data_IF_297822691999
#
_entry.id   IF_297822691999
#
_cell.length_a   1.000
_cell.length_b   1.000
_cell.length_c   1.000
_cell.angle_alpha   90.00
_cell.angle_beta   90.00
_cell.angle_gamma   90.00
#
_symmetry.space_group_name_H-M   'P 1'
#
loop_
_entity.id
_entity.type
_entity.pdbx_description
1 polymer ?
#
# COMPACT_ATOMS: atom_id res chain seq x y z
N UNK A 1 -13.37 -5.50 -16.79
CA UNK A 1 -12.30 -5.78 -17.15
C UNK A 1 -11.98 -5.27 -18.53
N UNK A 2 -12.95 -4.92 -19.85
CA UNK A 2 -12.32 -4.20 -20.52
C UNK A 2 -11.74 -2.49 -20.94
N UNK A 3 -12.43 -1.81 -19.81
CA UNK A 3 -11.60 -0.95 -19.56
C UNK A 3 -9.80 -0.94 -19.33
N UNK A 4 -9.66 -2.02 -18.05
CA UNK A 4 -8.65 -2.26 -17.61
C UNK A 4 -7.64 -2.32 -18.84
N UNK A 5 -8.32 -3.56 -19.57
CA UNK A 5 -7.46 -3.74 -21.17
C UNK A 5 -6.74 -3.15 -21.86
N UNK A 6 -8.29 -2.13 -22.00
CA UNK A 6 -7.82 -0.82 -22.85
C UNK A 6 -7.08 0.24 -22.32
N UNK A 7 -6.80 0.43 -20.80
CA UNK A 7 -5.66 1.43 -20.39
C UNK A 7 -4.70 0.54 -20.24
N UNK A 8 -4.51 -0.28 -20.33
CA UNK A 8 -3.22 -1.18 -20.07
C UNK A 8 -2.38 -1.25 -21.56
N UNK A 9 -3.06 -1.19 -22.66
CA UNK A 9 -2.63 -1.00 -23.97
C UNK A 9 -2.17 0.06 -24.15
N UNK A 10 -2.82 1.50 -23.57
CA UNK A 10 -2.30 3.26 -23.34
C UNK A 10 -1.10 3.09 -22.61
N UNK A 11 0.02 3.84 -23.70
CA UNK A 11 1.40 4.08 -23.28
C UNK A 11 1.26 4.77 -22.06
N UNK A 12 0.61 5.55 -21.57
CA UNK A 12 0.53 6.68 -20.65
C UNK A 12 -0.16 5.95 -19.46
N UNK A 13 1.08 6.50 -18.21
CA UNK A 13 1.00 5.88 -16.82
C UNK A 13 -0.59 6.38 -16.28
N UNK A 14 -0.86 8.02 -16.27
CA UNK A 14 -1.71 8.18 -16.39
C UNK A 14 -3.28 7.86 -16.28
N UNK A 15 -3.08 7.72 -17.43
CA UNK A 15 -4.50 7.12 -18.05
C UNK A 15 -4.61 5.68 -17.28
N UNK A 16 -3.33 4.78 -17.77
CA UNK A 16 -3.53 3.67 -16.52
C UNK A 16 -3.84 4.04 -14.99
N UNK A 17 -3.60 4.73 -14.25
CA UNK A 17 -3.79 5.64 -13.01
C UNK A 17 -4.92 5.71 -12.53
N UNK A 18 -5.84 6.84 -13.98
CA UNK A 18 -7.06 7.05 -14.00
C UNK A 18 -8.39 5.97 -14.12
N UNK A 19 -7.98 4.86 -14.70
CA UNK A 19 -8.63 3.71 -15.17
C UNK A 19 -8.60 2.95 -13.68
N UNK A 20 -7.68 3.16 -13.33
CA UNK A 20 -7.88 1.75 -12.20
C UNK A 20 -8.54 2.63 -10.76
N UNK A 21 -8.42 4.05 -10.60
CA UNK A 21 -9.21 4.85 -9.52
C UNK A 21 -11.25 4.69 -10.39
N UNK A 22 -11.03 4.72 -11.55
CA UNK A 22 -12.41 4.25 -11.78
C UNK A 22 -13.01 2.92 -11.88
N UNK A 23 -12.27 1.92 -11.29
CA UNK A 23 -12.22 0.43 -11.38
C UNK A 23 -13.68 0.07 -10.62
N UNK A 24 -14.98 0.27 -10.98
CA UNK A 24 -15.83 -0.42 -10.01
C UNK A 24 -15.86 -1.90 -9.63
N UNK A 25 -15.92 -2.26 -8.10
CA UNK A 25 -16.57 -3.98 -8.15
C UNK A 25 -17.61 -4.33 -8.79
N UNK A 26 -16.82 -5.37 -9.74
CA UNK A 26 -18.37 -6.26 -9.91
C UNK A 26 -18.75 -7.03 -9.51
N UNK A 27 -20.05 -7.79 -9.48
CA UNK A 27 -20.35 -9.19 -9.08
C UNK A 27 -19.63 -9.99 -9.13
N UNK A 28 -18.59 -10.49 -10.16
CA UNK A 28 -17.79 -11.49 -10.83
C UNK A 28 -16.81 -11.50 -9.83
N UNK A 29 -15.87 -10.30 -9.72
CA UNK A 29 -15.13 -9.81 -8.70
C UNK A 29 -15.32 -10.03 -7.16
N UNK A 30 -16.44 -9.57 -7.33
CA UNK A 30 -17.11 -9.44 -5.89
C UNK A 30 -17.09 -11.23 -4.88
N UNK A 31 -17.39 -11.99 -5.72
CA UNK A 31 -17.56 -13.51 -5.14
C UNK A 31 -15.96 -14.26 -5.42
N UNK A 32 -15.64 -13.31 -6.69
CA UNK A 32 -14.03 -14.23 -6.60
C UNK A 32 -13.65 -13.99 -5.26
N UNK A 33 -13.78 -12.22 -5.00
CA UNK A 33 -12.49 -12.12 -3.23
C UNK A 33 -13.74 -12.39 -2.61
N UNK A 34 -14.56 -12.90 -2.43
CA UNK A 34 -15.70 -13.79 -1.21
C UNK A 34 -14.94 -15.32 -0.94
N UNK A 35 -14.78 -15.75 -2.31
CA UNK A 35 -13.80 -17.25 -2.10
C UNK A 35 -12.92 -17.23 -1.92
N UNK A 36 -11.54 -16.17 -2.39
CA UNK A 36 -10.58 -15.89 -1.96
C UNK A 36 -10.72 -15.90 -0.19
N UNK A 37 -11.33 -15.16 0.53
CA UNK A 37 -11.53 -14.56 1.92
C UNK A 37 -11.56 -15.89 2.56
N UNK A 38 -12.26 -16.96 1.93
CA UNK A 38 -12.82 -18.14 2.67
C UNK A 38 -13.39 -17.18 4.40
N UNK A 39 -14.54 -16.70 4.05
CA UNK A 39 -15.29 -16.12 5.35
C UNK A 39 -15.74 -16.89 6.02
N UNK A 40 -15.75 -17.25 7.14
CA UNK A 40 -16.25 -18.20 8.41
C UNK A 40 -17.97 -17.93 8.32
N UNK A 41 -18.81 -19.17 8.36
CA UNK A 41 -19.79 -19.02 8.48
C UNK A 41 -20.11 -17.97 10.23
N UNK A 42 -21.56 -17.25 10.09
CA UNK A 42 -21.81 -16.05 11.30
C UNK A 42 -20.97 -15.00 11.13
N UNK A 43 -20.03 -14.80 10.52
CA UNK A 43 -19.66 -13.08 10.05
C UNK A 43 -20.55 -12.40 9.56
N UNK A 44 -20.94 -11.03 10.23
CA UNK A 44 -22.22 -10.00 9.98
C UNK A 44 -21.98 -9.66 8.58
N UNK A 45 -23.06 -9.58 7.53
CA UNK A 45 -22.91 -9.54 5.91
C UNK A 45 -22.27 -8.02 5.79
N UNK A 46 -22.46 -7.09 6.63
CA UNK A 46 -21.55 -5.61 6.71
C UNK A 46 -19.75 -5.53 6.80
N UNK A 47 -19.99 -6.54 7.53
CA UNK A 47 -18.23 -6.79 7.89
C UNK A 47 -17.80 -7.35 6.61
N UNK A 48 -18.29 -7.97 6.27
CA UNK A 48 -17.79 -9.05 5.06
C UNK A 48 -17.63 -8.09 3.26
N UNK A 49 -18.74 -7.12 3.05
CA UNK A 49 -18.36 -6.02 2.34
C UNK A 49 -17.54 -5.13 2.87
N UNK A 50 -17.29 -4.34 3.88
CA UNK A 50 -16.11 -4.17 4.58
C UNK A 50 -14.47 -4.97 4.07
N UNK A 51 -14.81 -6.31 4.63
CA UNK A 51 -13.69 -6.59 3.83
C UNK A 51 -13.40 -7.10 2.81
N UNK A 52 -14.39 -7.11 1.74
CA UNK A 52 -14.50 -7.19 0.27
C UNK A 52 -13.95 -6.09 -0.38
N UNK A 53 -14.24 -4.73 0.10
CA UNK A 53 -13.83 -3.55 -0.29
C UNK A 53 -12.43 -3.30 0.05
N UNK A 54 -11.74 -3.55 1.05
CA UNK A 54 -10.33 -3.34 1.74
C UNK A 54 -9.62 -4.44 0.86
N UNK A 55 -10.40 -5.34 0.37
CA UNK A 55 -9.05 -6.07 -0.82
C UNK A 55 -9.33 -5.73 -1.61
N UNK A 56 -10.16 -5.57 -2.62
CA UNK A 56 -10.64 -5.20 -3.90
C UNK A 56 -9.26 -3.43 -3.65
N UNK A 57 -9.48 -2.90 -2.59
CA UNK A 57 -8.75 -1.56 -2.74
C UNK A 57 -7.32 -2.18 -2.84
N UNK A 58 -6.62 -2.95 -1.82
CA UNK A 58 -5.64 -3.88 -1.79
C UNK A 58 -5.16 -3.92 -3.32
N UNK A 59 -5.61 -4.71 -3.89
CA UNK A 59 -5.54 -5.52 -5.31
C UNK A 59 -5.13 -4.11 -6.30
N UNK A 60 -6.27 -3.29 -6.51
CA UNK A 60 -5.91 -1.82 -7.24
C UNK A 60 -4.55 -1.14 -6.54
N UNK A 61 -3.80 -1.14 -5.56
CA UNK A 61 -2.71 -0.53 -5.13
C UNK A 61 -1.64 -1.55 -5.65
N UNK A 62 -1.92 -2.86 -5.35
CA UNK A 62 -0.72 -3.90 -5.77
C UNK A 62 -0.32 -3.58 -7.61
N UNK A 63 -1.71 -3.58 -8.10
CA UNK A 63 -1.65 -3.12 -9.47
C UNK A 63 -0.92 -1.91 -10.00
N UNK A 64 -1.22 -1.15 -9.35
CA UNK A 64 -0.50 -0.08 -9.53
C UNK A 64 1.22 0.13 -8.85
N UNK A 65 1.04 -0.54 -7.36
CA UNK A 65 2.99 -0.81 -7.15
C UNK A 65 3.97 -1.60 -8.20
N UNK A 66 3.17 -2.23 -9.09
CA UNK A 66 3.20 -3.52 -9.91
C UNK A 66 3.95 -2.80 -11.29
N UNK A 67 3.15 -1.26 -11.65
CA UNK A 67 3.46 -0.53 -12.72
C UNK A 67 3.55 -1.33 -14.08
N UNK A 68 3.14 -0.66 -14.85
CA UNK A 68 2.27 -0.68 -16.32
C UNK A 68 3.07 -1.31 -16.78
N UNK A 69 4.34 -1.78 -17.11
CA UNK A 69 5.29 -2.63 -17.73
C UNK A 69 5.11 -3.64 -17.70
N UNK A 70 5.44 -4.03 -16.29
CA UNK A 70 5.38 -5.27 -15.59
C UNK A 70 3.78 -6.15 -15.85
N UNK A 71 2.75 -5.16 -16.13
CA UNK A 71 2.02 -5.80 -16.16
C UNK A 71 1.38 -6.40 -17.87
N UNK A 72 2.01 -5.39 -18.27
CA UNK A 72 1.66 -5.61 -20.09
C UNK A 72 3.02 -6.88 -19.98
N UNK A 73 4.04 -7.02 -19.64
CA UNK A 73 4.58 -8.26 -19.79
C UNK A 73 3.95 -9.64 -19.27
N UNK A 74 3.51 -9.46 -18.20
CA UNK A 74 3.01 -10.73 -17.29
C UNK A 74 1.40 -10.83 -18.37
N UNK A 75 0.85 -9.97 -19.19
CA UNK A 75 -0.44 -10.21 -20.11
C UNK A 75 -0.01 -10.77 -21.39
N UNK A 76 1.32 -10.28 -21.97
CA UNK A 76 1.94 -10.75 -22.82
C UNK A 76 1.67 -12.45 -22.86
N UNK A 77 2.33 -12.59 -21.82
CA UNK A 77 2.53 -14.16 -21.49
C UNK A 77 1.11 -15.42 -20.91
N UNK A 78 0.19 -14.42 -20.62
CA UNK A 78 -1.08 -15.49 -20.80
C UNK A 78 -2.09 -15.36 -21.73
N UNK A 79 -1.66 -13.89 -22.66
CA UNK A 79 -2.47 -13.99 -23.67
C UNK A 79 -2.31 -14.35 -24.80
N UNK A 80 -2.92 -15.39 -26.29
CA UNK A 80 -2.24 -15.32 -27.19
C UNK A 80 -1.39 -14.32 -28.17
N UNK A 81 -0.27 -14.55 -28.45
CA UNK A 81 -0.01 -13.24 -29.19
C UNK A 81 -0.75 -12.72 -30.13
N UNK A 82 -0.17 -11.59 -30.61
CA UNK A 82 -0.81 -11.02 -31.40
C UNK A 82 -2.56 -9.93 -30.46
N UNK A 83 -2.93 -10.12 -29.32
CA UNK A 83 -4.25 -9.82 -28.90
C UNK A 83 -3.85 -8.95 -28.31
N UNK A 84 -2.94 -8.34 -27.93
CA UNK A 84 -2.55 -7.21 -27.29
C UNK A 84 -2.02 -6.00 -28.13
N UNK A 85 -1.47 -6.42 -29.21
CA UNK A 85 -1.52 -5.65 -30.41
C UNK A 85 -2.90 -4.98 -31.40
N UNK A 86 -3.84 -6.24 -31.45
CA UNK A 86 -5.36 -5.89 -31.97
C UNK A 86 -5.92 -5.08 -31.14
N UNK A 87 -5.53 -4.87 -29.63
CA UNK A 87 -6.41 -4.16 -28.42
C UNK A 87 -5.69 -2.41 -28.86
N UNK A 88 -4.29 -2.48 -29.10
CA UNK A 88 -3.80 -1.43 -29.56
C UNK A 88 -3.89 -0.79 -30.57
N UNK A 89 -4.07 -1.70 -31.45
CA UNK A 89 -4.85 -0.42 -32.82
C UNK A 89 -5.79 -0.52 -32.76
N UNK A 90 -7.02 -0.89 -32.06
CA UNK A 90 -7.99 -0.56 -32.22
C UNK A 90 -8.27 0.42 -31.13
N UNK A 91 -7.89 0.54 -29.93
CA UNK A 91 -7.63 2.06 -28.86
C UNK A 91 -7.16 3.58 -29.87
N UNK A 92 -6.36 2.94 -31.04
CA UNK A 92 -5.17 3.74 -31.98
C UNK A 92 -6.57 4.52 -33.09
N UNK A 93 -7.37 3.68 -33.23
CA UNK A 93 -8.28 3.96 -34.47
C UNK A 93 -9.33 4.74 -33.48
N UNK A 94 -10.02 4.20 -32.45
CA UNK A 94 -10.49 5.34 -31.57
C UNK A 94 -10.42 6.74 -31.06
N UNK A 95 -8.95 6.82 -31.22
CA UNK A 95 -8.16 8.43 -30.51
C UNK A 95 -7.85 9.30 -31.92
N UNK A 96 -7.71 8.34 -33.14
CA UNK A 96 -7.63 9.22 -34.42
C UNK A 96 -8.42 9.44 -35.35
N UNK A 97 -9.76 9.05 -35.08
CA UNK A 97 -11.26 9.28 -35.87
C UNK A 97 -11.44 10.35 -35.61
N UNK A 98 -11.49 11.41 -34.52
CA UNK A 98 -12.00 12.27 -33.64
C UNK A 98 -11.33 13.91 -33.66
N UNK A 99 -10.86 13.99 -35.18
CA UNK A 99 -10.26 14.98 -35.44
C UNK A 99 -10.91 16.14 -36.87
N UNK A 100 -11.79 15.60 -37.17
CA UNK A 100 -12.26 16.00 -38.76
C UNK A 100 -13.97 15.97 -38.97
N UNK A 101 -14.11 17.60 -38.53
CA UNK A 101 -14.94 17.81 -39.03
C UNK A 101 -15.69 19.17 -38.08
N UNK A 102 -15.44 20.68 -37.92
CA UNK A 102 -15.75 21.49 -37.59
C UNK A 102 -16.49 22.14 -38.37
N UNK A 103 -17.52 22.09 -38.65
CA UNK A 103 -18.01 22.87 -39.59
C UNK A 103 -19.06 23.95 -38.58
N UNK A 104 -18.86 25.59 -38.79
CA UNK A 104 -19.38 26.54 -38.27
C UNK A 104 -19.31 26.90 -36.86
N UNK A 105 -18.71 28.44 -36.49
CA UNK A 105 -18.70 28.95 -35.68
C UNK A 105 -20.21 29.76 -35.58
N UNK A 106 -20.95 30.33 -35.38
CA UNK A 106 -21.53 31.42 -34.96
C UNK A 106 -21.34 32.63 -34.27
N UNK A 107 -21.41 33.52 -34.80
CA UNK A 107 -20.93 35.29 -33.98
C UNK A 107 -21.44 35.57 -32.63
N UNK A 108 -20.52 35.95 -31.92
CA UNK A 108 -21.62 37.12 -30.56
C UNK A 108 -22.60 37.23 -30.50
N UNK A 109 -23.09 37.28 -28.91
CA UNK A 109 -23.96 38.11 -28.58
C UNK A 109 -23.45 38.49 -27.18
N UNK A 110 -23.47 39.66 -26.58
CA UNK A 110 -23.04 40.59 -25.55
C UNK A 110 -23.76 40.61 -24.43
N UNK A 111 -23.19 40.15 -23.18
CA UNK A 111 -23.55 41.32 -21.84
C UNK A 111 -25.44 41.25 -21.78
N UNK A 112 -25.26 40.66 -20.46
CA UNK A 112 -26.14 41.56 -19.17
C UNK A 112 -26.15 40.40 -17.67
N UNK A 113 -26.17 41.32 -16.79
CA UNK A 113 -26.58 41.05 -15.69
C UNK A 113 -26.14 40.27 -14.83
N UNK A 114 -25.55 41.00 -13.47
CA UNK A 114 -25.43 40.11 -12.21
C UNK A 114 -26.57 39.75 -11.08
N UNK A 115 -26.06 38.69 -10.37
CA UNK A 115 -26.63 38.59 -9.11
C UNK A 115 -26.05 38.20 -7.92
N UNK A 116 -25.40 39.00 -7.35
CA UNK A 116 -24.91 38.37 -6.02
C UNK A 116 -26.70 38.09 -5.35
N UNK A 117 -27.10 37.22 -4.38
CA UNK A 117 -26.79 37.85 -2.64
C UNK A 117 -25.72 36.40 -2.07
N UNK A 118 -24.96 37.45 -0.87
CA UNK A 118 -25.33 36.83 0.45
C UNK A 118 -24.73 35.51 1.05
N UNK A 119 -23.62 35.04 1.88
CA UNK A 119 -23.54 35.27 3.05
C UNK A 119 -23.80 34.36 3.41
N UNK A 120 -23.11 33.09 3.74
CA UNK A 120 -23.43 32.07 4.69
C UNK A 120 -22.12 31.38 5.46
N UNK A 121 -22.24 31.99 7.14
CA UNK A 121 -21.09 32.03 7.98
C UNK A 121 -20.39 30.53 8.17
N UNK A 122 -19.27 30.43 8.80
CA UNK A 122 -18.62 29.82 9.73
C UNK A 122 -18.93 27.88 9.83
N UNK A 123 -17.66 27.28 10.18
CA UNK A 123 -17.16 27.05 10.50
C UNK A 123 -15.52 26.07 11.07
N UNK A 124 -14.57 26.95 11.60
CA UNK A 124 -13.69 26.60 12.11
C UNK A 124 -13.32 25.09 12.65
N UNK A 125 -12.47 24.22 11.68
CA UNK A 125 -11.80 23.08 12.46
C UNK A 125 -10.37 23.02 12.13
N UNK A 126 -9.66 24.34 12.86
CA UNK A 126 -8.47 23.82 13.43
C UNK A 126 -8.02 22.61 13.84
N UNK A 127 -7.34 21.73 12.93
CA UNK A 127 -6.37 20.44 13.58
C UNK A 127 -5.20 20.41 13.59
N UNK A 128 -4.85 21.23 14.41
CA UNK A 128 -3.92 20.73 15.34
C UNK A 128 -2.92 19.04 14.52
N UNK A 129 -2.34 19.31 13.74
CA UNK A 129 -1.38 18.36 13.11
C UNK A 129 0.23 18.67 13.94
N UNK A 130 0.32 18.28 14.97
CA UNK A 130 1.30 18.53 15.65
C UNK A 130 2.28 17.67 14.84
N UNK A 131 3.78 18.12 14.33
CA UNK A 131 4.58 18.07 14.09
C UNK A 131 5.47 16.37 14.24
N UNK A 132 4.59 15.45 13.75
CA UNK A 132 5.43 14.58 13.73
C UNK A 132 7.08 14.63 12.67
N UNK A 133 8.12 14.53 13.62
CA UNK A 133 9.50 14.70 12.64
C UNK A 133 10.18 13.53 11.72
N UNK A 134 10.30 14.54 10.90
CA UNK A 134 11.01 12.89 9.57
C UNK A 134 11.70 12.36 10.48
N UNK A 135 11.77 10.65 10.47
CA UNK A 135 13.15 10.01 11.01
C UNK A 135 13.70 9.92 9.65
N UNK A 136 14.93 9.99 10.02
CA UNK A 136 15.66 9.79 8.67
C UNK A 136 15.88 8.46 8.47
N UNK A 137 15.58 7.56 7.33
CA UNK A 137 15.43 6.83 6.64
C UNK A 137 17.00 6.57 6.07
N UNK A 138 17.67 6.05 6.96
CA UNK A 138 19.00 5.65 6.34
C UNK A 138 18.86 4.57 5.16
N UNK A 139 19.57 4.59 4.12
CA UNK A 139 19.39 3.58 2.90
C UNK A 139 20.61 2.60 3.30
N UNK A 140 20.42 1.45 3.14
CA UNK A 140 20.76 0.48 2.30
C UNK A 140 20.73 -0.36 1.44
N UNK A 141 20.33 -0.62 0.11
CA UNK A 141 21.40 -0.86 -0.59
C UNK A 141 21.96 -2.45 -0.31
N UNK A 142 21.54 -3.00 -1.02
CA UNK A 142 21.98 -4.40 -1.38
C UNK A 142 21.40 -4.84 -2.82
N UNK A 143 21.80 -4.56 -3.87
CA UNK A 143 21.14 -5.29 -5.43
C UNK A 143 22.59 -6.48 -5.61
N UNK A 144 22.29 -7.19 -6.53
CA UNK A 144 22.65 -8.52 -7.19
C UNK A 144 22.17 -9.77 -6.27
N UNK A 145 21.94 -11.38 -7.38
CA UNK A 145 21.93 -11.38 -8.09
C UNK A 145 21.52 -12.84 -8.17
N UNK A 146 21.18 -13.38 -10.07
CA UNK A 146 20.99 -14.53 -10.18
C UNK A 146 19.78 -15.69 -10.24
N UNK A 147 18.62 -15.90 -11.10
CA UNK A 147 18.59 -16.01 -11.82
C UNK A 147 18.73 -17.99 -11.59
N UNK A 148 17.43 -18.23 -12.23
CA UNK A 148 17.05 -20.08 -12.70
C UNK A 148 16.91 -20.66 -11.08
N UNK A 149 15.29 -20.92 -11.56
CA UNK A 149 14.65 -22.92 -10.85
C UNK A 149 14.40 -23.00 -9.97
N UNK A 150 13.31 -23.39 -9.30
CA UNK A 150 12.90 -24.42 -7.97
C UNK A 150 12.63 -23.34 -7.63
N UNK A 151 10.83 -23.43 -7.50
CA UNK A 151 9.99 -22.56 -6.58
C UNK A 151 9.55 -23.10 -5.17
N UNK A 152 10.56 -23.49 -4.60
CA UNK A 152 10.79 -23.53 -2.91
C UNK A 152 11.66 -23.14 -2.24
N UNK A 153 12.77 -21.97 -2.74
CA UNK A 153 13.81 -21.68 -1.80
C UNK A 153 13.16 -21.30 -0.20
N UNK A 154 13.14 -21.91 0.75
CA UNK A 154 13.31 -21.55 2.21
C UNK A 154 14.31 -20.86 2.39
N UNK A 155 13.91 -19.73 2.96
CA UNK A 155 15.06 -18.38 3.24
C UNK A 155 15.80 -19.18 4.20
N UNK A 156 17.17 -19.38 4.19
CA UNK A 156 18.21 -19.63 4.82
C UNK A 156 17.94 -18.88 6.38
N UNK A 157 17.98 -19.70 7.50
CA UNK A 157 17.28 -18.89 9.00
C UNK A 157 18.36 -18.19 9.20
N UNK A 158 18.61 -17.33 10.22
CA UNK A 158 19.63 -16.26 10.65
C UNK A 158 20.08 -17.32 11.50
N UNK A 159 21.69 -17.11 12.31
CA UNK A 159 22.29 -18.09 13.25
C UNK A 159 21.75 -17.45 14.30
N UNK A 160 21.12 -18.48 15.22
CA UNK A 160 20.69 -17.99 16.73
C UNK A 160 21.57 -18.52 18.05
N UNK A 161 21.96 -18.02 19.12
CA UNK A 161 22.68 -18.36 20.32
C UNK A 161 22.47 -19.73 20.19
N UNK A 162 23.56 -20.50 20.96
CA UNK A 162 23.23 -21.55 21.32
C UNK A 162 22.83 -21.79 22.31
N UNK A 163 21.87 -22.53 22.11
CA UNK A 163 20.56 -23.21 23.14
C UNK A 163 18.98 -22.48 22.82
N UNK A 164 18.95 -21.97 21.37
CA UNK A 164 17.67 -21.48 20.81
C UNK A 164 17.85 -22.59 20.23
N UNK A 165 16.06 -22.61 19.57
CA UNK A 165 15.60 -24.11 18.47
C UNK A 165 14.79 -22.69 17.63
N UNK A 166 14.92 -23.06 16.25
CA UNK A 166 14.38 -22.44 15.25
C UNK A 166 13.35 -23.54 14.30
N UNK A 167 12.18 -23.14 14.26
CA UNK A 167 11.42 -24.49 13.57
C UNK A 167 10.65 -23.33 12.47
N UNK A 168 10.11 -23.44 11.10
CA UNK A 168 9.95 -22.97 10.24
C UNK A 168 8.47 -23.83 9.77
N UNK A 169 7.46 -22.22 10.42
CA UNK A 169 6.19 -22.88 10.14
C UNK A 169 5.56 -22.35 8.94
N UNK A 170 5.50 -23.73 7.92
CA UNK A 170 4.95 -23.60 6.55
C UNK A 170 3.15 -22.60 6.57
N UNK A 171 2.57 -23.16 7.94
CA UNK A 171 1.32 -22.05 7.63
C UNK A 171 1.44 -20.68 8.10
N UNK A 172 2.66 -20.13 8.49
CA UNK A 172 2.80 -18.73 8.11
C UNK A 172 3.92 -17.86 8.07
N UNK A 173 4.52 -18.70 6.55
CA UNK A 173 5.67 -18.79 5.82
C UNK A 173 7.04 -17.88 6.56
N UNK A 174 6.96 -18.19 7.53
CA UNK A 174 7.80 -17.71 8.67
C UNK A 174 8.52 -18.11 9.78
N UNK A 175 9.71 -18.33 10.36
CA UNK A 175 10.54 -18.49 11.54
C UNK A 175 10.15 -18.40 12.62
N UNK A 176 9.83 -19.25 13.95
CA UNK A 176 9.56 -19.32 15.32
C UNK A 176 10.67 -19.87 15.95
N UNK A 177 11.16 -19.03 16.42
CA UNK A 177 12.20 -18.89 17.51
C UNK A 177 11.32 -19.58 19.20
N UNK A 178 12.36 -20.59 19.65
CA UNK A 178 12.05 -20.84 20.81
C UNK A 178 13.63 -20.94 21.73
N UNK A 179 13.36 -20.47 23.20
CA UNK A 179 14.41 -20.51 24.05
C UNK A 179 15.04 -21.79 24.60
N UNK A 180 15.46 -21.68 25.40
CA UNK A 180 16.39 -23.11 26.13
C UNK A 180 15.25 -23.52 26.73
N UNK A 181 14.44 -22.43 27.87
CA UNK A 181 13.23 -23.02 28.60
C UNK A 181 11.68 -23.35 27.17
N UNK A 182 11.69 -23.41 26.34
CA UNK A 182 10.69 -23.69 25.37
C UNK A 182 9.83 -22.26 25.10
N UNK A 183 10.18 -20.96 25.06
CA UNK A 183 9.12 -20.14 25.24
C UNK A 183 9.31 -19.52 23.96
N UNK A 184 7.93 -19.11 23.45
CA UNK A 184 8.42 -18.74 21.63
C UNK A 184 8.30 -17.31 21.53
N UNK A 185 9.25 -16.81 20.43
CA UNK A 185 9.33 -15.84 19.34
C UNK A 185 9.11 -15.62 18.91
N UNK A 186 8.90 -14.24 18.51
CA UNK A 186 8.45 -13.73 16.59
C UNK A 186 9.41 -13.26 16.11
N UNK A 187 10.26 -12.47 16.90
CA UNK A 187 11.74 -11.70 16.45
C UNK A 187 13.04 -12.58 17.18
N UNK A 188 14.07 -12.84 16.00
CA UNK A 188 15.14 -13.48 16.34
C UNK A 188 15.74 -12.52 17.78
N UNK A 189 15.93 -12.97 19.28
CA UNK A 189 16.85 -12.48 19.90
C UNK A 189 17.68 -11.37 19.16
N UNK A 190 17.81 -10.00 19.16
CA UNK A 190 18.74 -9.96 18.25
C UNK A 190 20.16 -10.21 19.03
N UNK A 191 21.07 -10.86 18.31
CA UNK A 191 22.39 -11.37 18.66
C UNK A 191 22.89 -10.02 18.96
N UNK A 192 23.12 -9.88 20.61
CA UNK A 192 23.33 -8.10 20.96
C UNK A 192 25.35 -8.14 20.63
N UNK A 193 25.13 -7.31 19.54
CA UNK A 193 26.08 -7.42 18.47
C UNK A 193 27.53 -7.41 19.79
N UNK A 194 27.74 -8.35 19.43
CA UNK A 194 29.39 -8.45 20.43
C UNK A 194 30.27 -7.41 19.87
N UNK A 195 29.73 -6.25 20.15
CA UNK A 195 30.01 -4.80 20.05
C UNK A 195 31.47 -4.84 21.36
N UNK A 196 32.24 -5.12 21.27
CA UNK A 196 33.67 -4.88 21.99
C UNK A 196 33.50 -3.92 22.77
N UNK A 197 33.15 -3.76 23.63
CA UNK A 197 33.14 -2.36 24.32
C UNK A 197 33.98 -2.17 25.60
N UNK A 198 35.05 -2.06 24.32
CA UNK A 198 36.54 -0.93 24.87
C UNK A 198 35.81 -0.15 25.74
N UNK A 199 36.19 0.07 27.17
CA UNK A 199 36.01 0.83 27.85
C UNK A 199 37.01 1.91 27.42
N UNK A 200 36.31 3.59 27.43
CA UNK A 200 37.31 4.66 27.37
C UNK A 200 36.36 5.42 28.25
N UNK A 201 36.73 5.55 29.35
CA UNK A 201 36.25 6.10 30.67
C UNK A 201 36.42 7.64 30.53
N UNK A 202 35.17 8.39 30.15
CA UNK A 202 35.11 9.85 30.44
C UNK A 202 34.20 10.12 31.21
N UNK A 203 34.45 10.53 32.79
CA UNK A 203 33.59 11.06 33.52
C UNK A 203 33.20 12.68 32.73
N UNK A 204 31.95 12.60 32.83
CA UNK A 204 31.74 14.13 32.84
C UNK A 204 30.80 14.34 34.24
N UNK A 205 30.52 15.15 34.88
CA UNK A 205 30.18 15.33 36.46
C UNK A 205 29.18 16.56 35.54
N UNK A 206 27.88 16.11 35.72
CA UNK A 206 26.83 17.25 35.69
C UNK A 206 25.27 16.86 36.64
N UNK A 207 25.61 17.38 37.45
CA UNK A 207 24.63 17.34 38.79
C UNK A 207 23.46 18.38 38.84
N UNK A 208 22.71 18.75 38.07
CA UNK A 208 21.55 19.64 37.93
C UNK A 208 20.54 19.63 36.75
N UNK A 209 19.29 18.31 37.30
CA UNK A 209 17.98 18.85 36.61
C UNK A 209 17.28 17.52 37.76
N UNK A 210 17.21 18.20 39.16
CA UNK A 210 15.77 17.93 39.75
C UNK A 210 14.65 18.32 39.54
N UNK A 211 13.68 17.72 39.65
CA UNK A 211 12.43 17.67 40.31
C UNK A 211 11.95 18.73 39.31
N UNK A 212 10.43 18.10 38.60
CA UNK A 212 8.76 18.20 39.04
C UNK A 212 8.34 17.19 38.55
N UNK A 213 7.12 16.42 38.89
CA UNK A 213 6.86 16.37 40.15
C UNK A 213 5.26 17.26 39.93
N UNK A 214 4.48 16.39 39.01
CA UNK A 214 2.46 17.17 39.39
C UNK A 214 2.04 15.38 38.74
N UNK A 215 1.70 14.91 39.77
CA UNK A 215 0.46 13.89 39.62
C UNK A 215 -0.71 14.91 39.73
N UNK A 216 -1.72 14.18 39.13
CA UNK A 216 -3.09 14.85 38.79
C UNK A 216 -4.18 14.03 39.21
N UNK A 217 -4.67 13.92 40.23
CA UNK A 217 -6.23 13.15 40.61
C UNK A 217 -7.26 14.31 40.18
N UNK A 218 -8.31 13.83 39.25
CA UNK A 218 -9.61 14.72 39.69
C UNK A 218 -10.26 13.20 39.11
N UNK A 219 -10.79 12.77 40.39
CA UNK A 219 -11.90 12.65 40.59
C UNK A 219 -13.31 13.75 40.81
N UNK A 220 -14.05 13.36 40.08
CA UNK A 220 -15.52 13.96 40.15
C UNK A 220 -16.20 13.71 39.46
N UNK A 221 -17.02 12.96 39.75
CA UNK A 221 -18.26 13.03 40.74
C UNK A 221 -19.49 13.96 40.65
N UNK A 222 -20.35 13.15 39.68
CA UNK A 222 -21.71 14.05 39.68
C UNK A 222 -22.47 13.24 39.23
N UNK A 223 -23.36 12.90 40.10
CA UNK A 223 -25.03 12.00 40.20
C UNK A 223 -25.86 12.47 39.11
#
# INVERSE_FOLDING_TARGET
>A
QQHLAQSIVATDKSTFDQALNEMKLDDVTRKNILQELRVRPGVAATQVEHLVAKNFKGKINQLRSLGLRVLRAALQEELPEGTLERLAEAAAKESGASSSERPGSPPAQPDQSGHEPAQGSSSSRGRDERGGAPLPSAAAAASSAAAGGDGSRRPEALPVPEGWEVEWSESCQCYQYYNEDGQKFFKPPEAEASGNSVGEGKAGDDPARARRGAANPQEAGLE
#
